data_IF_814745095136
#
_entry.id   IF_814745095136
#
_cell.length_a   1.000
_cell.length_b   1.000
_cell.length_c   1.000
_cell.angle_alpha   90.00
_cell.angle_beta   90.00
_cell.angle_gamma   90.00
#
_symmetry.space_group_name_H-M   'P 1'
#
loop_
_entity.id
_entity.type
_entity.pdbx_description
1 polymer ?
#
# COMPACT_ATOMS: atom_id res chain seq x y z
N UNK A 1 -0.21 31.01 -7.93
CA UNK A 1 -1.40 30.03 -7.07
C UNK A 1 -2.44 29.07 -8.00
N UNK A 2 -2.41 29.37 -9.48
CA UNK A 2 -3.45 28.12 -9.85
C UNK A 2 -3.39 26.54 -9.54
N UNK A 3 -1.37 26.87 -9.90
CA UNK A 3 -0.41 25.08 -10.04
C UNK A 3 -0.31 24.49 -8.24
N UNK A 4 -0.43 25.92 -7.29
CA UNK A 4 -0.54 25.62 -6.00
C UNK A 4 -2.08 25.03 -5.38
N UNK A 5 -2.76 25.25 -6.05
CA UNK A 5 -4.42 25.06 -5.90
C UNK A 5 -4.67 23.74 -6.71
N UNK A 6 -4.28 23.82 -7.71
CA UNK A 6 -4.19 21.94 -8.70
C UNK A 6 -3.38 21.00 -7.54
N UNK A 7 -2.07 21.40 -7.16
CA UNK A 7 -1.19 20.48 -6.28
C UNK A 7 -1.91 19.90 -5.04
N UNK A 8 -2.45 21.35 -4.25
CA UNK A 8 -3.02 20.57 -3.25
C UNK A 8 -4.59 19.64 -3.04
N UNK A 9 -5.65 20.21 -4.82
CA UNK A 9 -6.56 19.60 -5.42
C UNK A 9 -6.43 18.42 -5.16
N UNK A 10 -4.96 17.81 -6.12
CA UNK A 10 -4.49 16.06 -6.16
C UNK A 10 -4.24 15.85 -5.14
N UNK A 11 -3.83 16.40 -4.12
CA UNK A 11 -3.02 15.49 -3.38
C UNK A 11 -4.82 15.08 -2.34
N UNK A 12 -5.40 15.95 -2.31
CA UNK A 12 -6.27 15.66 -1.15
C UNK A 12 -7.22 14.61 -1.69
N UNK A 13 -7.63 14.58 -3.23
CA UNK A 13 -8.08 13.69 -4.36
C UNK A 13 -7.46 12.45 -4.15
N UNK A 14 -6.21 12.29 -3.95
CA UNK A 14 -5.21 11.31 -3.65
C UNK A 14 -5.28 10.42 -1.85
N UNK A 15 -5.96 11.58 -1.54
CA UNK A 15 -6.13 10.80 0.34
C UNK A 15 -6.97 10.14 -0.03
N UNK A 16 -8.45 10.64 -0.03
CA UNK A 16 -9.78 10.65 -0.48
C UNK A 16 -10.04 9.16 -1.45
N UNK A 17 -9.59 9.27 -2.58
CA UNK A 17 -9.59 7.70 -2.86
C UNK A 17 -8.82 6.64 -2.63
N UNK A 18 -7.68 6.88 -1.59
CA UNK A 18 -6.92 6.05 -1.19
C UNK A 18 -7.85 5.47 0.55
N UNK A 19 -8.51 6.65 1.15
CA UNK A 19 -9.00 6.56 2.50
C UNK A 19 -10.42 5.47 1.40
N UNK A 20 -10.96 5.81 0.80
CA UNK A 20 -12.30 4.82 0.01
C UNK A 20 -11.92 3.43 -0.45
N UNK A 21 -10.49 3.15 -0.90
CA UNK A 21 -9.71 1.61 -1.58
C UNK A 21 -9.71 1.24 -0.29
N UNK A 22 -9.09 1.28 1.25
CA UNK A 22 -8.95 0.72 2.44
C UNK A 22 -9.98 0.04 2.85
N UNK A 23 -11.16 1.53 3.13
CA UNK A 23 -12.42 1.15 3.58
C UNK A 23 -13.28 -0.19 3.00
N UNK A 24 -13.22 -0.16 1.62
CA UNK A 24 -14.34 -1.05 0.82
C UNK A 24 -13.08 -2.42 0.66
N UNK A 25 -11.59 -2.12 0.94
CA UNK A 25 -11.22 -3.21 1.54
C UNK A 25 -11.72 -4.29 2.72
N UNK A 26 -11.51 -3.70 3.30
CA UNK A 26 -11.81 -4.07 4.87
C UNK A 26 -13.07 -4.61 4.74
N UNK A 27 -14.39 -4.15 3.75
CA UNK A 27 -15.37 -4.89 3.21
C UNK A 27 -15.56 -6.03 2.51
N UNK A 28 -14.23 -6.39 2.25
CA UNK A 28 -14.19 -7.24 1.17
C UNK A 28 -14.84 -6.72 -0.52
N UNK A 29 -14.78 -5.72 -0.44
CA UNK A 29 -15.98 -5.63 -1.99
C UNK A 29 -14.40 -4.77 -3.29
N UNK A 30 -14.90 -5.69 -3.81
CA UNK A 30 -14.18 -5.43 -5.28
C UNK A 30 -13.78 -3.68 -5.72
N UNK A 31 -14.96 -3.16 -5.29
CA UNK A 31 -14.82 -1.94 -5.79
C UNK A 31 -13.39 -1.41 -5.12
N UNK A 32 -12.87 -1.43 -4.11
CA UNK A 32 -11.87 -1.15 -3.62
C UNK A 32 -10.35 -1.52 -4.17
N UNK A 33 -10.54 -2.44 -5.40
CA UNK A 33 -9.57 -2.04 -6.22
C UNK A 33 -9.71 -1.15 -7.32
N UNK A 34 -11.05 -0.43 -7.36
CA UNK A 34 -11.18 0.83 -8.40
C UNK A 34 -10.34 1.68 -7.62
N UNK A 35 -10.78 1.94 -6.56
CA UNK A 35 -10.72 3.16 -5.68
C UNK A 35 -8.94 3.03 -5.53
N UNK A 36 -8.72 2.35 -5.30
CA UNK A 36 -6.41 2.11 -5.22
C UNK A 36 -5.91 1.75 -6.29
N UNK A 37 -6.60 2.10 -7.54
CA UNK A 37 -6.50 2.39 -8.87
C UNK A 37 -6.19 3.48 -9.26
N UNK A 38 -7.37 4.11 -8.64
CA UNK A 38 -7.17 5.98 -8.55
C UNK A 38 -6.61 6.57 -7.93
N UNK A 39 -6.62 6.15 -6.92
CA UNK A 39 -5.86 6.61 -5.61
C UNK A 39 -4.04 6.62 -6.65
N UNK A 40 -3.49 5.30 -7.09
CA UNK A 40 -2.75 5.65 -7.19
C UNK A 40 -2.21 6.01 -9.12
N UNK A 41 -3.17 6.44 -9.82
CA UNK A 41 -2.91 7.05 -10.46
C UNK A 41 -3.22 9.12 -10.32
N UNK A 42 -3.82 9.37 -9.25
CA UNK A 42 -3.69 10.63 -9.16
C UNK A 42 -2.18 10.66 -8.29
N UNK A 43 -1.74 9.96 -7.69
CA UNK A 43 -0.34 9.60 -6.90
C UNK A 43 0.80 9.87 -7.85
N UNK A 44 0.48 8.89 -9.51
CA UNK A 44 1.44 8.87 -10.45
C UNK A 44 1.22 10.58 -10.40
N UNK A 45 0.36 10.86 -11.24
CA UNK A 45 0.08 12.49 -12.20
C UNK A 45 0.77 13.31 -10.90
N UNK A 46 0.73 13.35 -8.84
CA UNK A 46 1.42 14.59 -8.33
C UNK A 46 2.88 13.89 -8.44
N UNK A 47 3.08 12.96 -8.07
CA UNK A 47 4.84 12.47 -7.99
C UNK A 47 5.48 12.64 -9.30
N UNK A 48 4.96 12.96 -10.65
CA UNK A 48 5.06 13.55 -11.89
C UNK A 48 5.58 14.75 -11.80
N UNK A 49 4.52 15.65 -10.77
CA UNK A 49 4.81 17.01 -10.93
C UNK A 49 5.57 17.28 -10.54
N UNK A 50 5.95 16.73 -9.10
CA UNK A 50 7.11 16.91 -8.11
C UNK A 50 8.50 16.49 -8.54
N UNK A 51 8.51 15.83 -9.23
CA UNK A 51 9.57 15.46 -10.34
C UNK A 51 10.21 14.01 -9.16
N UNK A 52 9.51 13.10 -8.46
CA UNK A 52 9.81 12.50 -8.04
C UNK A 52 9.17 11.23 -8.48
N UNK A 53 10.12 10.77 -9.39
CA UNK A 53 9.81 9.97 -10.58
C UNK A 53 10.27 8.30 -10.35
N UNK A 54 10.75 8.13 -9.20
CA UNK A 54 11.02 6.95 -8.51
C UNK A 54 9.40 6.76 -7.64
N UNK A 55 8.72 7.29 -7.22
CA UNK A 55 7.37 7.08 -6.34
C UNK A 55 6.70 6.95 -7.72
N UNK A 56 6.40 7.79 -8.49
CA UNK A 56 5.79 7.85 -10.21
C UNK A 56 5.76 6.59 -10.46
N UNK A 57 7.32 5.81 -10.37
CA UNK A 57 7.45 4.48 -11.18
C UNK A 57 6.81 3.41 -10.44
N UNK A 58 7.01 3.35 -8.66
CA UNK A 58 5.85 2.98 -7.53
C UNK A 58 4.68 2.98 -8.20
N UNK A 59 3.78 4.24 -8.48
CA UNK A 59 2.41 3.89 -8.93
C UNK A 59 2.04 2.92 -10.17
N UNK A 60 3.03 3.17 -10.87
CA UNK A 60 2.53 2.17 -12.04
C UNK A 60 2.55 0.68 -11.47
N UNK A 61 3.21 0.58 -10.45
CA UNK A 61 3.10 -0.89 -10.20
C UNK A 61 2.27 -1.24 -9.29
N UNK A 62 1.71 -0.20 -8.37
CA UNK A 62 0.28 -0.40 -7.63
C UNK A 62 -0.74 -0.64 -8.69
N UNK A 63 -0.63 0.27 -10.08
CA UNK A 63 -1.77 -0.01 -10.54
C UNK A 63 -1.87 -0.45 -11.17
N UNK A 64 -0.86 -1.32 -11.33
CA UNK A 64 -1.18 -2.82 -12.06
C UNK A 64 -1.80 -4.10 -11.38
N UNK A 65 -1.43 -3.97 -9.73
CA UNK A 65 -1.63 -4.71 -9.01
C UNK A 65 -3.16 -4.44 -8.25
N UNK A 66 -3.45 -3.20 -8.22
CA UNK A 66 -4.94 -3.09 -8.69
C UNK A 66 -6.34 -3.49 -9.52
N UNK A 67 -5.20 -3.77 -10.84
CA UNK A 67 -6.13 -4.51 -12.06
C UNK A 67 -5.87 -6.14 -11.80
N UNK A 68 -4.78 -7.02 -11.08
CA UNK A 68 -4.48 -8.05 -10.90
C UNK A 68 -5.82 -7.89 -10.04
N UNK A 69 -5.84 -7.53 -8.74
CA UNK A 69 -6.29 -7.78 -7.78
C UNK A 69 -7.84 -7.69 -8.41
N UNK A 70 -8.45 -6.99 -8.77
CA UNK A 70 -9.80 -6.39 -9.60
C UNK A 70 -10.21 -7.80 -9.90
N UNK A 71 -9.28 -8.45 -11.04
CA UNK A 71 -9.57 -9.35 -11.91
C UNK A 71 -9.79 -10.67 -10.58
N UNK A 72 -8.75 -10.77 -9.59
CA UNK A 72 -9.02 -11.71 -8.86
C UNK A 72 -10.24 -12.00 -8.00
N UNK A 73 -10.88 -10.97 -7.47
CA UNK A 73 -11.44 -10.49 -7.05
C UNK A 73 -13.57 -10.48 -7.47
N UNK A 74 -13.23 -10.61 -8.89
CA UNK A 74 -13.87 -10.98 -9.80
C UNK A 74 -14.42 -12.31 -10.14
N UNK A 75 -13.78 -12.99 -9.87
CA UNK A 75 -14.12 -14.71 -9.91
C UNK A 75 -14.95 -14.88 -9.32
N UNK A 76 -15.42 -16.06 -9.79
CA UNK A 76 -16.58 -16.85 -8.82
C UNK A 76 -16.23 -17.16 -7.46
N UNK A 77 -16.99 -17.00 -6.44
CA UNK A 77 -16.72 -17.02 -4.91
C UNK A 77 -16.58 -17.97 -4.33
N UNK A 78 -16.65 -19.03 -4.97
CA UNK A 78 -15.78 -20.33 -4.45
C UNK A 78 -14.40 -20.72 -4.69
N UNK A 79 -13.99 -19.66 -5.67
CA UNK A 79 -12.79 -20.12 -6.40
C UNK A 79 -11.73 -18.69 -5.10
N UNK A 80 -12.14 -18.16 -4.38
CA UNK A 80 -11.58 -16.81 -3.80
C UNK A 80 -12.27 -16.31 -2.19
N UNK A 81 -11.89 -18.08 -1.12
CA UNK A 81 -12.09 -17.49 -0.04
C UNK A 81 -10.85 -16.70 1.02
N UNK A 82 -11.23 -16.29 1.83
CA UNK A 82 -10.98 -16.03 2.79
C UNK A 82 -9.72 -17.15 3.36
N UNK A 83 -8.12 -17.11 3.63
CA UNK A 83 -7.52 -18.39 3.91
C UNK A 83 -6.73 -17.77 3.99
N UNK A 84 -5.55 -18.36 5.51
CA UNK A 84 -4.21 -18.21 5.51
C UNK A 84 -3.17 -18.81 4.58
N UNK A 85 -2.28 -17.87 5.11
CA UNK A 85 -1.02 -18.72 3.63
C UNK A 85 -0.07 -19.58 4.66
N UNK A 86 0.71 -20.52 3.96
CA UNK A 86 1.22 -21.23 4.14
C UNK A 86 2.14 -20.46 4.78
N UNK A 87 3.07 -21.35 5.56
CA UNK A 87 4.28 -21.01 6.28
C UNK A 87 5.26 -20.47 5.32
N UNK A 88 6.06 -21.75 4.33
CA UNK A 88 6.97 -21.05 3.12
C UNK A 88 6.52 -20.23 2.05
N UNK A 89 4.86 -20.02 1.99
CA UNK A 89 4.58 -18.73 1.32
C UNK A 89 4.99 -17.22 2.22
N UNK A 90 4.75 -17.22 3.51
CA UNK A 90 5.17 -16.49 4.78
C UNK A 90 7.10 -16.38 4.45
N UNK A 91 7.41 -17.04 4.40
CA UNK A 91 8.80 -16.90 4.41
C UNK A 91 9.19 -16.68 2.66
N UNK A 92 8.69 -16.70 2.22
CA UNK A 92 9.20 -16.14 0.68
C UNK A 92 8.85 -14.73 0.48
N UNK A 93 7.77 -13.78 1.38
CA UNK A 93 7.14 -12.57 0.81
C UNK A 93 7.97 -11.80 1.70
N UNK A 94 8.31 -12.78 2.87
CA UNK A 94 9.19 -11.41 4.49
C UNK A 94 10.76 -11.27 3.24
N UNK A 95 11.24 -12.76 2.84
CA UNK A 95 12.72 -13.16 2.77
C UNK A 95 12.39 -12.16 0.79
N UNK A 96 11.82 -12.15 0.42
CA UNK A 96 11.38 -11.03 -0.95
C UNK A 96 11.39 -9.63 -1.06
N UNK A 97 10.64 -9.14 0.43
CA UNK A 97 10.18 -8.15 0.24
C UNK A 97 11.79 -7.26 1.23
N UNK A 98 12.60 -8.06 1.93
CA UNK A 98 13.61 -7.33 2.62
C UNK A 98 14.71 -7.52 1.72
N UNK A 99 14.63 -8.94 0.58
CA UNK A 99 15.70 -8.72 -0.45
C UNK A 99 15.42 -7.23 -1.69
N UNK A 100 14.31 -7.29 -1.63
CA UNK A 100 13.87 -5.85 -2.19
C UNK A 100 14.18 -4.21 -1.78
N UNK A 101 14.28 -4.51 -0.83
CA UNK A 101 15.29 -3.74 0.15
C UNK A 101 16.26 -3.06 -0.04
N UNK A 102 16.95 -4.29 0.30
CA UNK A 102 18.30 -4.95 0.08
C UNK A 102 18.72 -4.06 -1.08
N UNK A 103 18.44 -4.28 -2.13
CA UNK A 103 18.72 -4.24 -3.63
C UNK A 103 18.24 -2.77 -4.34
N UNK A 104 17.03 -2.51 -3.88
CA UNK A 104 16.44 -1.25 -4.36
C UNK A 104 17.05 -0.27 -3.39
N UNK A 105 17.06 -0.49 -1.83
CA UNK A 105 17.89 0.38 -1.43
C UNK A 105 19.25 1.08 -2.14
N UNK A 106 20.35 -0.13 -2.22
CA UNK A 106 21.59 -0.06 -2.37
C UNK A 106 21.48 1.24 -3.63
N UNK A 107 20.36 0.86 -4.95
CA UNK A 107 20.27 1.91 -5.76
C UNK A 107 20.27 3.11 -5.97
N UNK A 108 19.21 3.37 -4.85
CA UNK A 108 18.62 4.33 -4.05
C UNK A 108 19.76 5.31 -3.56
N UNK A 109 20.19 4.45 -2.69
CA UNK A 109 21.76 5.12 -2.16
C UNK A 109 22.70 5.68 -2.94
N UNK A 110 22.67 5.02 -4.01
CA UNK A 110 24.13 5.72 -5.25
C UNK A 110 22.99 6.89 -5.62
N UNK A 111 22.13 6.58 -5.79
CA UNK A 111 21.38 7.93 -7.09
C UNK A 111 20.76 8.77 -6.40
N UNK A 112 20.23 8.32 -5.04
CA UNK A 112 19.12 9.73 -4.60
C UNK A 112 20.11 10.40 -3.59
N UNK A 113 19.74 11.26 -2.51
CA UNK A 113 19.80 11.80 -1.22
C UNK A 113 18.52 11.62 -0.82
N UNK A 114 18.11 10.16 -0.85
CA UNK A 114 16.68 9.77 0.26
C UNK A 114 17.41 10.14 1.90
N UNK A 115 16.29 10.29 2.92
CA UNK A 115 16.87 9.35 4.02
C UNK A 115 16.51 8.11 4.14
N UNK A 116 16.69 7.51 4.66
CA UNK A 116 16.80 5.91 5.18
C UNK A 116 16.51 5.15 3.86
N UNK A 117 17.51 4.96 2.88
CA UNK A 117 16.73 4.16 1.43
C UNK A 117 16.26 2.97 1.52
N UNK A 118 17.40 2.77 2.40
CA UNK A 118 16.59 0.53 2.99
C UNK A 118 15.52 0.67 3.03
N UNK A 119 15.16 0.91 4.30
CA UNK A 119 14.22 1.23 5.29
C UNK A 119 12.64 1.45 4.07
N UNK A 120 12.91 2.34 3.74
CA UNK A 120 11.94 2.69 2.66
C UNK A 120 11.92 1.73 1.51
N UNK A 121 12.85 1.14 0.87
CA UNK A 121 12.55 0.29 -0.10
C UNK A 121 12.08 -0.91 0.59
N UNK A 122 12.45 -1.15 1.80
CA UNK A 122 12.20 -2.81 2.70
C UNK A 122 10.70 -2.56 2.76
N UNK A 123 10.12 -1.16 3.51
CA UNK A 123 8.52 -1.15 3.35
C UNK A 123 8.23 -1.16 2.16
N UNK A 124 8.57 -0.34 0.77
CA UNK A 124 7.77 -0.49 -0.36
C UNK A 124 7.66 -2.31 -0.62
N UNK A 125 8.95 -2.99 -0.61
CA UNK A 125 8.78 -4.54 -0.63
C UNK A 125 7.45 -5.34 0.15
N UNK A 126 7.45 -5.14 1.18
CA UNK A 126 6.28 -5.37 2.25
C UNK A 126 4.49 -5.31 1.29
N UNK A 127 4.78 -3.50 1.26
CA UNK A 127 3.77 -2.80 0.37
C UNK A 127 3.10 -3.84 -0.70
N UNK A 128 4.47 -3.93 -2.01
CA UNK A 128 3.66 -4.92 -2.70
C UNK A 128 3.08 -6.03 -2.61
N UNK A 129 3.41 -7.19 -1.34
CA UNK A 129 3.63 -8.21 -0.81
C UNK A 129 2.17 -8.01 -0.13
N UNK A 130 1.69 -7.07 0.58
CA UNK A 130 1.00 -7.19 1.54
C UNK A 130 -0.53 -6.62 0.36
N UNK A 131 -0.14 -6.32 -0.77
CA UNK A 131 -0.98 -5.66 -1.90
C UNK A 131 -1.48 -7.25 -2.58
N UNK A 132 -0.69 -8.28 -3.20
CA UNK A 132 -0.42 -9.13 -3.46
C UNK A 132 -1.19 -10.59 -2.44
N UNK A 133 -1.15 -10.19 -1.07
CA UNK A 133 -2.13 -11.03 -0.17
C UNK A 133 -3.63 -10.59 -0.32
N UNK A 134 -3.84 -9.24 -0.24
CA UNK A 134 -5.02 -8.50 -0.61
C UNK A 134 -5.77 -9.20 -1.56
N UNK A 135 -4.72 -9.36 -2.56
CA UNK A 135 -5.72 -9.64 -4.16
C UNK A 135 -6.00 -10.95 -4.01
N UNK A 136 -4.84 -12.10 -3.41
CA UNK A 136 -5.38 -13.15 -2.74
C UNK A 136 -5.98 -13.43 -1.59
N UNK A 137 -7.13 -12.90 -1.21
CA UNK A 137 -7.80 -12.70 0.02
C UNK A 137 -7.04 -13.71 1.19
N UNK A 138 -5.70 -13.64 1.45
CA UNK A 138 -5.09 -14.19 2.57
C UNK A 138 -5.30 -12.45 3.56
N UNK A 139 -5.56 -13.27 5.08
CA UNK A 139 -5.77 -12.60 6.11
C UNK A 139 -4.25 -11.63 6.53
N UNK A 140 -3.28 -12.12 6.49
CA UNK A 140 -2.14 -11.80 6.42
C UNK A 140 -1.43 -10.35 5.79
N UNK A 141 -2.09 -9.91 4.53
CA UNK A 141 -2.20 -8.99 4.54
C UNK A 141 -2.26 -7.70 5.18
N UNK A 142 -3.51 -7.95 6.37
CA UNK A 142 -3.87 -7.38 7.74
C UNK A 142 -2.56 -6.52 8.16
N UNK A 143 -2.19 -8.01 8.37
CA UNK A 143 -0.73 -8.29 9.73
C UNK A 143 0.71 -7.49 8.79
N UNK A 144 0.99 -7.13 7.63
CA UNK A 144 1.88 -7.06 6.49
C UNK A 144 1.43 -5.71 6.88
N UNK A 145 0.04 -4.66 6.69
CA UNK A 145 -0.46 -3.63 6.86
C UNK A 145 -0.23 -2.49 8.10
N UNK A 146 -0.81 -3.59 9.15
CA UNK A 146 -0.29 -3.09 10.42
C UNK A 146 0.92 -2.80 10.74
N UNK A 147 2.12 -3.93 10.25
CA UNK A 147 3.58 -3.50 10.67
C UNK A 147 4.23 -2.41 9.72
N UNK A 148 3.64 -2.40 8.36
CA UNK A 148 3.83 -0.56 7.44
C UNK A 148 3.79 0.24 8.19
N UNK A 149 2.34 0.10 8.21
CA UNK A 149 1.75 1.41 8.77
C UNK A 149 2.65 1.99 10.39
N UNK A 150 3.00 1.32 10.96
CA UNK A 150 3.53 1.67 12.45
C UNK A 150 4.65 2.24 11.96
N UNK A 151 5.64 1.43 11.21
CA UNK A 151 6.83 2.19 10.61
C UNK A 151 6.73 3.36 10.02
N UNK A 152 5.73 3.66 9.25
CA UNK A 152 5.35 5.00 8.60
C UNK A 152 5.13 6.03 9.35
N UNK A 153 3.95 5.86 10.71
CA UNK A 153 3.79 6.81 11.33
C UNK A 153 4.88 7.43 12.36
N UNK A 154 5.82 6.19 12.38
CA UNK A 154 7.38 6.58 12.86
C UNK A 154 8.23 7.72 11.97
N UNK A 155 7.97 7.17 11.40
CA UNK A 155 9.06 7.76 9.63
C UNK A 155 8.73 9.37 9.72
N UNK A 156 7.07 9.37 9.38
CA UNK A 156 6.79 10.86 9.30
C UNK A 156 6.49 11.32 10.29
N UNK A 157 6.24 11.05 11.78
CA UNK A 157 6.76 12.26 12.72
C UNK A 157 8.39 12.66 12.93
N UNK A 158 9.05 12.09 12.95
CA UNK A 158 10.17 12.15 12.25
C UNK A 158 11.10 13.00 11.73
N UNK A 159 10.31 13.03 10.79
CA UNK A 159 10.31 14.37 9.32
C UNK A 159 9.39 15.11 9.96
N UNK A 160 8.61 15.44 10.64
CA UNK A 160 7.79 16.39 11.20
C UNK A 160 6.49 16.82 10.42
N UNK A 161 5.62 15.40 9.36
CA UNK A 161 5.05 15.47 8.33
C UNK A 161 3.63 14.90 9.56
N UNK A 162 3.41 15.83 10.51
CA UNK A 162 2.29 15.38 11.31
C UNK A 162 0.60 14.59 10.54
N UNK A 163 0.57 15.86 9.37
CA UNK A 163 -0.76 15.26 8.74
C UNK A 163 -0.56 13.94 8.18
N UNK A 164 0.73 13.68 7.12
CA UNK A 164 0.99 12.24 6.90
C UNK A 164 0.75 10.91 7.55
N UNK A 165 1.32 11.64 8.70
CA UNK A 165 1.49 10.36 10.26
C UNK A 165 0.06 10.32 10.43
N UNK A 166 -0.80 11.18 10.68
CA UNK A 166 -2.41 11.11 11.20
C UNK A 166 -2.79 10.14 10.16
N UNK A 167 -2.87 10.71 8.59
CA UNK A 167 -3.25 9.55 7.68
C UNK A 167 -2.94 7.92 7.76
N UNK A 168 -1.53 7.71 8.29
CA UNK A 168 -1.25 6.31 8.35
C UNK A 168 -2.10 5.96 10.20
N UNK A 169 -2.42 6.89 10.85
CA UNK A 169 -2.68 6.05 12.23
C UNK A 169 -4.48 5.60 11.51
N UNK A 170 -4.99 6.27 10.63
CA UNK A 170 -6.03 5.97 10.06
C UNK A 170 -6.42 4.59 9.50
N UNK A 171 -5.19 4.77 8.53
CA UNK A 171 -4.42 3.59 7.75
C UNK A 171 -4.47 2.28 8.62
N UNK A 172 -3.82 2.46 9.83
CA UNK A 172 -3.43 1.59 10.98
C UNK A 172 -4.91 1.34 11.77
N UNK A 173 -5.71 1.75 11.86
CA UNK A 173 -7.01 1.59 12.36
C UNK A 173 -7.63 0.79 11.08
N UNK A 174 -8.14 1.17 10.14
CA UNK A 174 -8.35 0.12 9.12
C UNK A 174 -7.51 -1.32 8.64
N UNK A 175 -6.92 -1.64 9.02
CA UNK A 175 -6.32 -2.52 8.82
C UNK A 175 -6.46 -3.20 10.38
N UNK A 176 -6.09 -3.35 11.27
CA UNK A 176 -6.82 -3.61 12.49
C UNK A 176 -8.28 -3.88 12.24
N UNK A 177 -9.66 -2.99 11.50
CA UNK A 177 -10.92 -3.33 11.37
C UNK A 177 -10.71 -4.69 10.63
N UNK A 178 -9.74 -4.79 9.36
CA UNK A 178 -9.95 -5.80 8.34
C UNK A 178 -9.36 -6.76 8.79
N UNK A 179 -8.47 -7.04 9.45
CA UNK A 179 -8.15 -8.14 10.40
C UNK A 179 -9.52 -8.90 11.41
N UNK A 180 -9.49 -8.31 12.18
CA UNK A 180 -10.72 -9.07 12.89
C UNK A 180 -11.78 -9.15 12.51
N UNK A 181 -12.29 -8.51 11.22
CA UNK A 181 -13.32 -8.66 10.30
C UNK A 181 -13.43 -10.13 9.61
N UNK A 182 -11.95 -10.59 9.23
CA UNK A 182 -11.67 -11.51 8.95
C UNK A 182 -11.15 -12.94 9.19
N UNK A 183 -11.01 -12.20 10.30
CA UNK A 183 -10.59 -13.76 11.74
C UNK A 183 -11.67 -14.02 11.73
N UNK A 184 -13.01 -13.48 12.10
CA UNK A 184 -14.57 -13.22 12.71
C UNK A 184 -14.99 -14.40 11.76
N UNK A 185 -14.15 -14.20 10.04
CA UNK A 185 -15.31 -14.93 8.91
C UNK A 185 -14.45 -16.70 9.22
N UNK A 186 -13.10 -16.65 9.54
CA UNK A 186 -11.92 -17.75 9.85
C UNK A 186 -12.68 -18.72 10.34
N UNK A 187 -13.14 -18.53 11.75
CA UNK A 187 -13.17 -18.73 13.25
C UNK A 187 -15.18 -19.92 12.70
#
# INVERSE_FOLDING_TARGET
MIEFIQLHGLEYAGIITALLGVFYSTKQRKIAWVWNFIASFIYGILFYQVGLYSDMELQGIFMAMAIYGFMQWNQPSQLLEVSESSGPNLIIGIGGSILFGIVSGYFHHEISNVSLPYLDATLTGFSIWGTYLAAKMKIENWLVWIFVNIIYIGIYLYKGMNGTAILYVIFLIFAFKGFYYLKKKLS
#
